data_IF_039824121815
#
_entry.id   IF_039824121815
#
_cell.length_a   1.000
_cell.length_b   1.000
_cell.length_c   1.000
_cell.angle_alpha   90.00
_cell.angle_beta   90.00
_cell.angle_gamma   90.00
#
_symmetry.space_group_name_H-M   'P 1'
#
loop_
_entity.id
_entity.type
_entity.pdbx_description
1 polymer ?
#
# COMPACT_ATOMS: atom_id res chain seq x y z
N UNK A 1 -5.83 1.09 4.52
CA UNK A 1 -5.64 2.23 3.75
C UNK A 1 -4.43 3.03 3.36
N UNK A 2 -3.80 2.97 2.12
CA UNK A 2 -2.36 3.21 2.09
C UNK A 2 -1.92 3.95 1.26
N UNK A 3 -2.44 5.65 1.93
CA UNK A 3 -2.12 6.78 2.57
C UNK A 3 -2.08 7.98 1.22
N UNK A 4 -1.45 8.76 1.19
CA UNK A 4 -1.58 9.75 0.55
C UNK A 4 -3.07 10.65 0.39
N UNK A 5 -3.51 11.03 1.57
CA UNK A 5 -4.15 11.50 2.32
C UNK A 5 -4.15 13.36 2.09
N UNK A 6 -3.40 13.97 1.58
CA UNK A 6 -2.86 15.38 1.60
C UNK A 6 -2.77 15.52 -0.11
N UNK A 7 -3.45 16.41 0.03
CA UNK A 7 -3.72 16.93 -2.20
C UNK A 7 -1.93 17.46 -2.58
N UNK A 8 -2.61 17.49 -3.89
CA UNK A 8 -1.66 17.86 -4.70
C UNK A 8 -0.86 19.18 -4.84
N UNK A 9 -1.64 19.92 -4.26
CA UNK A 9 -1.08 21.55 -3.87
C UNK A 9 0.32 21.43 -3.34
N UNK A 10 1.46 21.31 -3.92
CA UNK A 10 2.62 20.63 -3.25
C UNK A 10 3.16 22.00 -2.86
N UNK A 11 3.12 23.06 -3.14
CA UNK A 11 3.97 24.20 -2.99
C UNK A 11 3.00 24.91 -1.40
N UNK A 12 2.13 24.71 -1.56
CA UNK A 12 1.46 24.99 -0.09
C UNK A 12 0.88 23.89 1.08
N UNK A 13 2.21 23.14 0.96
CA UNK A 13 2.04 22.54 2.42
C UNK A 13 2.64 22.85 3.63
N UNK A 14 2.56 22.45 4.93
CA UNK A 14 2.53 22.62 6.00
C UNK A 14 2.54 21.41 6.80
N UNK A 15 3.55 21.85 8.15
CA UNK A 15 3.06 20.42 9.44
C UNK A 15 1.50 21.13 9.46
N UNK A 16 1.00 22.04 9.92
CA UNK A 16 0.28 22.09 10.47
C UNK A 16 -1.19 21.76 9.47
N UNK A 17 -1.22 21.99 8.37
CA UNK A 17 -2.05 21.86 7.39
C UNK A 17 -2.54 20.28 6.77
N UNK A 18 -1.02 19.35 6.60
CA UNK A 18 -1.07 18.63 6.44
C UNK A 18 -1.54 17.40 7.87
N UNK A 19 -0.99 18.09 9.31
CA UNK A 19 -1.94 17.22 10.28
C UNK A 19 -3.03 17.74 10.37
N UNK A 20 -3.43 18.71 10.09
CA UNK A 20 -5.22 19.12 9.76
C UNK A 20 -5.97 18.08 8.69
N UNK A 21 -5.52 17.50 7.81
CA UNK A 21 -6.25 16.94 6.78
C UNK A 21 -6.11 15.81 7.38
N UNK A 22 -4.79 15.08 7.61
CA UNK A 22 -4.80 13.98 8.37
C UNK A 22 -5.49 13.38 9.32
N UNK A 23 -6.18 14.22 10.34
CA UNK A 23 -6.77 14.03 11.31
C UNK A 23 -7.94 14.25 11.27
N UNK A 24 -8.75 15.00 10.33
CA UNK A 24 -10.29 14.63 9.85
C UNK A 24 -10.37 13.64 8.81
N UNK A 25 -9.46 13.55 7.86
CA UNK A 25 -9.76 11.86 7.27
C UNK A 25 -9.69 11.07 8.18
N UNK A 26 -8.97 10.88 9.14
CA UNK A 26 -8.59 10.06 10.29
C UNK A 26 -10.00 9.91 11.00
N UNK A 27 -10.57 11.01 11.54
CA UNK A 27 -11.85 10.86 12.33
C UNK A 27 -13.14 10.98 11.20
N UNK A 28 -12.95 10.78 10.30
CA UNK A 28 -14.26 11.04 9.38
C UNK A 28 -14.24 9.22 9.08
N UNK A 29 -13.17 8.73 8.73
CA UNK A 29 -12.57 7.21 9.01
C UNK A 29 -13.28 6.38 10.09
N UNK A 30 -12.59 7.31 11.26
CA UNK A 30 -13.77 6.15 13.11
C UNK A 30 -15.05 6.49 13.06
N UNK A 31 -15.41 8.10 12.39
CA UNK A 31 -16.79 7.91 12.76
C UNK A 31 -17.98 7.05 11.66
N UNK A 32 -17.70 7.13 10.63
CA UNK A 32 -18.37 6.10 9.21
C UNK A 32 -18.02 4.46 9.76
N UNK A 33 -17.09 4.12 10.64
CA UNK A 33 -16.43 2.87 10.43
C UNK A 33 -16.69 2.53 11.67
N UNK A 34 -17.28 2.96 12.58
CA UNK A 34 -17.05 2.44 14.27
C UNK A 34 -16.31 1.12 14.79
N UNK A 35 -17.18 0.39 14.26
CA UNK A 35 -16.88 -1.28 14.67
C UNK A 35 -15.48 -1.80 13.83
N UNK A 36 -15.13 -1.40 12.50
CA UNK A 36 -14.56 -1.84 11.54
C UNK A 36 -12.52 -0.81 12.10
N UNK A 37 -11.94 -2.12 11.97
CA UNK A 37 -10.26 -1.68 12.46
C UNK A 37 -9.79 -1.09 10.50
N UNK A 38 -9.29 -0.05 11.04
CA UNK A 38 -8.61 0.31 9.77
C UNK A 38 -7.30 0.51 10.16
N UNK A 39 -6.35 -0.06 8.99
CA UNK A 39 -4.46 -0.22 9.06
C UNK A 39 -4.17 0.59 8.08
N UNK A 40 -3.94 1.94 8.84
CA UNK A 40 -2.83 2.35 7.67
C UNK A 40 -2.02 2.77 7.48
N UNK A 41 -1.77 3.19 6.70
CA UNK A 41 0.49 3.51 6.47
C UNK A 41 0.36 4.34 5.72
N UNK A 42 1.59 5.33 5.64
CA UNK A 42 1.79 6.37 5.29
C UNK A 42 2.05 6.83 3.79
N UNK A 43 1.67 7.49 2.90
CA UNK A 43 2.19 7.59 1.47
C UNK A 43 3.55 8.57 1.44
N UNK A 44 3.57 9.25 0.27
CA UNK A 44 4.54 9.81 0.08
C UNK A 44 4.15 11.40 0.44
N UNK A 45 2.74 11.94 0.36
CA UNK A 45 2.22 13.00 0.44
C UNK A 45 2.07 13.66 1.99
N UNK A 46 1.79 13.05 3.01
CA UNK A 46 1.79 12.88 4.43
C UNK A 46 3.15 14.28 4.74
N UNK A 47 3.81 13.87 4.53
CA UNK A 47 5.17 14.43 4.82
C UNK A 47 5.10 16.32 4.87
N UNK A 48 5.27 17.32 5.23
CA UNK A 48 6.06 18.76 4.69
C UNK A 48 7.37 19.17 5.18
N UNK A 49 8.28 19.19 4.46
CA UNK A 49 8.03 19.51 2.73
C UNK A 49 7.96 17.90 2.50
N UNK A 50 7.05 17.97 1.05
CA UNK A 50 6.25 16.53 0.30
C UNK A 50 7.85 15.71 -0.12
N UNK A 51 7.65 14.43 0.49
CA UNK A 51 8.30 12.71 0.06
C UNK A 51 9.32 12.96 1.09
N UNK A 52 9.46 14.13 2.14
CA UNK A 52 10.42 13.99 2.96
C UNK A 52 10.28 12.97 4.25
N UNK A 53 11.33 12.08 4.06
CA UNK A 53 11.02 10.92 5.28
C UNK A 53 12.36 10.89 6.30
N UNK A 54 12.89 11.82 6.77
CA UNK A 54 13.64 11.94 7.36
C UNK A 54 14.34 10.55 8.96
N UNK A 55 15.36 10.02 9.08
CA UNK A 55 15.37 9.00 9.60
C UNK A 55 15.30 9.76 11.17
N UNK A 56 15.43 8.65 11.79
CA UNK A 56 15.10 8.98 13.67
C UNK A 56 15.74 9.60 13.83
N UNK A 57 17.16 9.10 13.69
CA UNK A 57 18.35 10.07 14.43
C UNK A 57 18.23 11.23 13.97
N UNK A 58 17.69 12.39 13.09
CA UNK A 58 17.58 13.06 12.41
C UNK A 58 16.48 14.05 14.01
N UNK A 59 17.03 14.75 14.64
CA UNK A 59 16.28 15.42 15.60
C UNK A 59 16.21 16.94 15.62
N UNK A 60 16.88 17.72 14.60
CA UNK A 60 16.12 19.08 14.11
C UNK A 60 14.91 18.84 13.77
N UNK A 61 13.99 19.80 14.20
CA UNK A 61 12.31 20.37 14.33
C UNK A 61 12.20 21.18 12.77
N UNK A 62 13.21 20.92 12.36
CA UNK A 62 13.10 22.10 10.95
C UNK A 62 12.91 20.96 9.90
N UNK A 63 13.63 19.45 9.80
CA UNK A 63 14.00 18.44 9.02
C UNK A 63 12.83 17.49 9.73
N UNK A 64 13.07 17.30 10.80
CA UNK A 64 12.70 15.35 11.21
C UNK A 64 10.87 15.44 11.09
N UNK A 65 10.70 14.51 10.46
CA UNK A 65 9.87 14.11 10.41
C UNK A 65 8.66 13.00 11.71
N UNK A 66 9.48 13.51 12.76
CA UNK A 66 9.02 12.94 14.28
C UNK A 66 7.91 13.57 13.77
N UNK A 67 7.20 14.62 14.02
CA UNK A 67 6.07 14.92 14.34
C UNK A 67 4.86 14.55 13.38
N UNK A 68 5.02 14.17 12.37
CA UNK A 68 4.35 12.98 11.63
C UNK A 68 3.93 11.79 12.23
N UNK A 69 5.32 10.92 12.87
CA UNK A 69 5.16 10.07 13.45
C UNK A 69 4.25 10.07 14.87
N UNK A 70 4.70 11.02 15.68
CA UNK A 70 4.06 11.10 17.03
C UNK A 70 2.51 11.47 16.51
N UNK A 71 2.11 12.44 15.75
CA UNK A 71 0.60 12.52 15.11
C UNK A 71 -0.14 11.11 14.79
N UNK A 72 0.25 10.81 13.91
CA UNK A 72 -0.15 9.19 13.82
C UNK A 72 -0.19 8.16 14.44
N UNK A 73 0.93 8.28 15.47
CA UNK A 73 0.70 7.07 16.69
C UNK A 73 -0.57 7.60 17.68
N UNK A 74 -0.72 8.98 17.93
CA UNK A 74 -1.75 8.91 18.18
C UNK A 74 -2.93 8.94 17.76
N UNK A 75 -3.34 9.07 16.71
CA UNK A 75 -4.71 9.29 16.01
C UNK A 75 -4.78 7.69 15.31
N UNK A 76 -3.44 6.90 15.39
CA UNK A 76 -4.22 5.08 14.97
C UNK A 76 -4.40 4.64 16.21
N UNK A 77 -4.20 4.91 17.37
CA UNK A 77 -3.87 4.21 18.55
C UNK A 77 -5.64 3.99 18.66
N UNK A 78 -6.77 4.51 17.78
CA UNK A 78 -8.10 3.72 18.45
C UNK A 78 -8.11 2.66 17.47
N UNK A 79 -7.62 1.90 16.44
CA UNK A 79 -7.66 1.11 15.92
C UNK A 79 -6.34 0.04 16.42
N UNK A 80 -5.31 0.83 16.29
CA UNK A 80 -4.38 0.02 16.87
C UNK A 80 -4.03 -0.46 18.15
N UNK A 81 -2.98 -2.01 18.44
CA UNK A 81 -3.09 -2.16 20.22
C UNK A 81 -1.39 -1.59 20.14
N UNK A 82 -1.19 -1.44 21.41
CA UNK A 82 -0.35 -0.24 22.16
C UNK A 82 1.15 -0.39 21.74
N UNK A 83 1.09 -1.56 21.53
CA UNK A 83 3.10 -2.23 20.92
C UNK A 83 3.29 -1.94 20.11
N UNK A 84 2.38 -1.63 18.83
CA UNK A 84 2.62 -1.21 17.37
C UNK A 84 3.09 0.68 17.78
N UNK A 85 3.07 1.54 18.60
CA UNK A 85 3.36 2.69 18.37
C UNK A 85 4.71 2.49 18.91
N UNK A 86 5.41 1.84 19.59
CA UNK A 86 7.05 2.57 19.18
C UNK A 86 7.39 2.07 17.84
N UNK A 87 7.17 1.33 17.15
CA UNK A 87 8.02 1.22 16.02
C UNK A 87 7.17 2.32 14.81
N UNK A 88 5.62 2.32 14.92
CA UNK A 88 5.45 4.06 14.13
C UNK A 88 5.76 4.68 14.35
N UNK A 89 6.33 5.35 16.41
CA UNK A 89 7.74 6.39 16.24
C UNK A 89 8.90 6.45 15.99
N UNK A 90 9.19 5.05 15.60
CA UNK A 90 10.75 4.85 14.91
C UNK A 90 10.68 5.14 13.69
N UNK A 91 9.47 5.00 12.66
CA UNK A 91 9.76 5.18 11.14
C UNK A 91 8.23 4.96 10.51
N UNK A 92 7.40 5.10 11.09
CA UNK A 92 6.09 5.16 10.83
C UNK A 92 5.82 3.32 9.92
N UNK A 93 6.21 2.45 10.31
CA UNK A 93 5.85 1.09 10.05
C UNK A 93 5.80 0.32 11.28
N UNK A 94 4.59 -0.78 11.30
CA UNK A 94 4.07 -1.61 12.58
C UNK A 94 3.86 -3.01 12.33
N UNK A 95 3.47 -3.91 13.02
CA UNK A 95 2.60 -5.34 12.31
C UNK A 95 1.92 -5.63 13.50
N UNK A 96 0.51 -5.88 13.36
CA UNK A 96 -0.82 -6.40 14.30
C UNK A 96 -0.93 -7.79 13.73
N UNK A 97 -1.13 -8.60 14.69
CA UNK A 97 -2.03 -9.99 15.15
C UNK A 97 -3.21 -9.83 14.34
N UNK A 98 -3.61 -9.70 13.42
CA UNK A 98 -5.38 -9.33 12.96
C UNK A 98 -6.15 -10.20 13.43
N UNK A 99 -5.92 -11.57 13.38
CA UNK A 99 -7.01 -12.91 14.04
C UNK A 99 -5.80 -14.26 14.54
N UNK A 100 -5.70 -14.86 15.34
CA UNK A 100 -5.42 -16.05 15.47
C UNK A 100 -5.21 -16.53 13.98
N UNK A 101 -3.64 -16.51 13.78
CA UNK A 101 -2.90 -17.56 12.25
C UNK A 101 -2.72 -16.77 10.92
N UNK A 102 -3.16 -15.22 11.46
CA UNK A 102 -3.02 -13.85 10.74
C UNK A 102 -2.53 -12.54 10.63
N UNK A 103 -1.21 -12.11 10.30
CA UNK A 103 -0.31 -10.90 10.53
C UNK A 103 -1.15 -10.38 9.62
N UNK A 104 -0.69 -8.72 10.02
CA UNK A 104 -0.65 -7.78 8.61
C UNK A 104 0.65 -7.18 9.32
N UNK A 105 1.73 -6.37 7.82
CA UNK A 105 2.53 -5.87 8.33
C UNK A 105 2.54 -4.40 7.34
N UNK A 106 2.37 -3.45 7.94
CA UNK A 106 2.71 -2.68 7.16
C UNK A 106 4.03 -1.54 6.94
N UNK A 107 4.14 -1.60 6.09
CA UNK A 107 5.22 -0.50 5.79
C UNK A 107 5.56 0.50 5.69
N UNK A 108 6.38 1.70 5.99
CA UNK A 108 6.72 2.89 5.37
C UNK A 108 7.73 2.43 4.28
N UNK A 109 7.23 2.49 3.47
CA UNK A 109 8.61 2.43 2.00
C UNK A 109 8.32 3.40 1.63
N UNK A 110 8.40 4.88 1.97
CA UNK A 110 8.79 5.68 1.64
C UNK A 110 10.17 6.50 1.44
N UNK A 111 10.91 5.17 2.51
CA UNK A 111 12.49 5.33 2.80
C UNK A 111 12.94 4.59 1.30
N UNK A 112 11.95 3.75 0.08
CA UNK A 112 12.43 2.99 -1.13
C UNK A 112 12.66 4.38 -2.16
N UNK A 113 11.84 5.28 -1.72
CA UNK A 113 11.11 6.93 -2.54
C UNK A 113 12.29 7.30 -3.03
N UNK A 114 13.11 7.27 -4.57
CA UNK A 114 13.78 8.22 -5.34
C UNK A 114 13.51 9.74 -5.17
N UNK A 115 12.20 10.02 -4.99
CA UNK A 115 11.80 11.55 -4.48
C UNK A 115 11.71 11.86 -2.91
N UNK A 116 12.33 11.16 -2.12
CA UNK A 116 12.91 11.34 -0.61
C UNK A 116 14.17 11.22 -0.54
N UNK A 117 14.42 12.75 -0.93
CA UNK A 117 16.26 13.16 -0.68
C UNK A 117 16.87 13.03 0.38
N UNK A 118 16.70 12.78 1.68
CA UNK A 118 17.48 12.15 3.08
C UNK A 118 17.85 10.46 2.24
N UNK A 119 17.68 9.91 1.15
CA UNK A 119 18.30 8.53 0.41
C UNK A 119 19.52 9.01 -0.11
N UNK A 120 19.75 10.63 -0.71
CA UNK A 120 20.79 10.97 -1.30
C UNK A 120 21.78 11.05 0.08
N UNK A 121 21.85 11.06 0.84
CA UNK A 121 22.48 11.61 2.12
C UNK A 121 22.99 10.27 2.51
N UNK A 122 22.05 9.23 2.59
CA UNK A 122 22.22 7.93 3.37
C UNK A 122 21.34 6.72 2.69
N UNK A 123 21.64 6.21 1.89
CA UNK A 123 21.13 5.12 0.59
C UNK A 123 21.10 3.96 1.83
N UNK A 124 21.02 3.55 3.30
CA UNK A 124 21.37 2.44 3.80
C UNK A 124 19.67 2.21 4.14
N UNK A 125 19.46 1.12 4.74
CA UNK A 125 18.52 0.63 5.33
C UNK A 125 17.76 1.57 6.22
N UNK A 126 17.12 2.52 5.83
CA UNK A 126 16.42 3.44 6.70
C UNK A 126 15.79 2.89 8.11
N UNK A 127 16.01 3.33 9.35
CA UNK A 127 15.63 2.73 10.57
C UNK A 127 15.69 1.46 11.06
N UNK A 128 16.13 0.49 9.87
CA UNK A 128 16.41 -1.18 10.05
C UNK A 128 15.16 -1.55 9.56
N UNK A 129 14.12 -1.10 8.90
CA UNK A 129 13.12 -1.31 8.19
C UNK A 129 12.93 -3.20 7.36
N UNK A 130 13.89 -3.14 6.84
CA UNK A 130 14.43 -4.22 6.04
C UNK A 130 14.57 -5.53 6.77
N UNK A 131 15.44 -5.07 7.65
CA UNK A 131 15.91 -6.14 8.76
C UNK A 131 14.70 -6.14 9.60
N UNK A 132 14.18 -5.33 10.07
CA UNK A 132 12.48 -5.41 10.60
C UNK A 132 11.47 -6.49 9.80
N UNK A 133 11.67 -6.02 8.94
CA UNK A 133 10.65 -6.87 8.12
C UNK A 133 11.01 -8.50 8.41
N UNK A 134 12.46 -8.51 7.78
CA UNK A 134 12.66 -10.12 8.04
C UNK A 134 12.74 -10.61 9.26
N UNK A 135 13.02 -10.09 10.20
CA UNK A 135 12.81 -10.60 11.26
C UNK A 135 11.24 -11.16 12.03
N UNK A 136 10.69 -9.93 11.44
CA UNK A 136 9.05 -10.27 11.72
C UNK A 136 8.45 -11.30 10.56
N UNK A 137 8.89 -11.30 9.71
CA UNK A 137 8.32 -12.54 8.93
C UNK A 137 9.22 -13.59 9.47
N UNK A 138 10.27 -14.14 9.85
CA UNK A 138 10.57 -15.48 10.43
C UNK A 138 10.07 -15.32 11.64
N UNK A 139 9.33 -14.99 12.60
CA UNK A 139 8.38 -14.75 13.57
C UNK A 139 6.48 -15.36 13.21
N UNK A 140 6.49 -15.28 12.35
CA UNK A 140 5.09 -15.38 11.20
C UNK A 140 5.43 -17.06 10.79
N UNK A 141 6.46 -17.29 10.25
CA UNK A 141 6.74 -18.10 9.68
C UNK A 141 6.63 -19.36 10.37
N UNK A 142 7.62 -18.72 12.02
CA UNK A 142 7.66 -20.14 13.48
C UNK A 142 6.36 -20.57 13.75
N UNK A 143 5.50 -18.82 14.07
CA UNK A 143 4.06 -19.21 14.22
C UNK A 143 3.47 -19.85 13.42
N UNK A 144 3.38 -20.08 12.19
CA UNK A 144 2.50 -20.24 11.64
C UNK A 144 1.45 -19.73 10.63
N UNK A 145 2.17 -17.76 10.63
CA UNK A 145 1.34 -17.63 10.36
C UNK A 145 1.28 -17.12 9.22
N UNK A 146 -0.55 -16.85 7.96
CA UNK A 146 -0.33 -16.01 6.98
C UNK A 146 -0.12 -14.36 6.70
N UNK A 147 0.84 -14.04 6.43
CA UNK A 147 1.27 -12.66 6.23
C UNK A 147 0.61 -11.72 5.06
N UNK A 148 0.12 -10.35 5.47
CA UNK A 148 -0.44 -9.28 4.79
C UNK A 148 0.17 -8.53 4.21
N UNK A 149 1.04 -7.80 3.88
CA UNK A 149 1.78 -6.24 3.49
C UNK A 149 0.91 -6.05 3.23
N UNK A 150 0.87 -4.50 3.79
CA UNK A 150 0.56 -2.92 2.90
C UNK A 150 1.70 -1.84 3.11
N UNK A 151 2.23 -1.84 1.87
CA UNK A 151 2.92 -0.36 1.11
C UNK A 151 2.31 0.33 0.68
N UNK A 152 2.63 1.57 0.62
CA UNK A 152 2.31 2.25 -0.04
C UNK A 152 2.85 2.38 -2.12
N UNK A 153 4.35 2.97 -2.11
CA UNK A 153 4.52 2.81 -3.59
C UNK A 153 4.71 1.44 -4.05
N UNK A 154 4.50 0.74 -5.12
CA UNK A 154 5.04 -0.46 -5.79
C UNK A 154 6.56 -0.39 -5.81
N UNK A 155 6.62 -1.68 -5.81
CA UNK A 155 8.54 -1.94 -6.16
C UNK A 155 8.71 -2.86 -7.61
N UNK A 156 9.86 -2.35 -7.90
CA UNK A 156 9.89 -3.25 -9.35
C UNK A 156 9.56 -2.53 -10.52
N UNK A 157 9.46 -0.79 -10.40
CA UNK A 157 9.65 -0.04 -11.21
C UNK A 157 10.52 0.73 -10.99
N UNK A 158 10.64 2.51 -11.57
CA UNK A 158 11.82 3.37 -11.18
C UNK A 158 11.77 4.15 -9.68
N UNK A 159 10.90 4.04 -9.20
CA UNK A 159 10.05 5.23 -8.19
C UNK A 159 11.13 4.55 -6.71
N UNK A 160 11.37 3.06 -6.92
CA UNK A 160 12.01 2.94 -5.42
C UNK A 160 13.31 2.61 -5.76
N UNK A 161 14.55 2.95 -5.12
CA UNK A 161 15.73 2.57 -5.06
C UNK A 161 15.86 1.25 -5.58
N UNK A 162 16.55 0.71 -6.48
CA UNK A 162 17.58 -0.56 -7.25
C UNK A 162 17.99 -1.31 -6.22
N UNK A 163 18.80 -0.85 -5.01
CA UNK A 163 19.04 -1.55 -3.71
C UNK A 163 18.14 -1.66 -3.05
N UNK A 164 17.56 -1.06 -2.71
CA UNK A 164 15.97 -1.44 -1.78
C UNK A 164 15.17 -2.02 -2.42
N UNK A 165 14.86 -2.15 -3.75
CA UNK A 165 13.96 -3.41 -4.14
C UNK A 165 14.40 -4.68 -4.48
N UNK A 166 15.83 -4.44 -4.55
CA UNK A 166 16.42 -5.71 -4.47
C UNK A 166 16.46 -6.73 -3.08
N UNK A 167 16.73 -5.69 -2.50
CA UNK A 167 16.78 -6.63 -1.11
C UNK A 167 15.74 -6.99 -0.30
N UNK A 168 14.32 -6.42 -0.75
CA UNK A 168 12.93 -6.35 -0.25
C UNK A 168 12.66 -7.66 -1.36
N UNK A 169 12.81 -7.32 -2.64
CA UNK A 169 12.66 -8.96 -3.47
C UNK A 169 13.64 -10.34 -2.97
N UNK A 170 14.67 -10.51 -2.23
CA UNK A 170 15.00 -11.50 -1.50
C UNK A 170 14.13 -11.88 -0.49
N UNK A 171 13.72 -10.73 0.06
CA UNK A 171 12.80 -10.68 1.70
C UNK A 171 11.49 -11.62 1.49
N UNK A 172 10.84 -11.16 0.25
CA UNK A 172 9.88 -11.64 -0.79
C UNK A 172 9.93 -13.54 -1.23
N UNK A 173 11.10 -13.42 -1.65
CA UNK A 173 11.59 -14.85 -2.00
C UNK A 173 11.55 -16.00 -0.82
N UNK A 174 12.71 -15.50 0.03
CA UNK A 174 12.86 -16.21 1.40
C UNK A 174 11.29 -16.64 1.38
N UNK A 175 10.70 -15.47 2.01
CA UNK A 175 9.47 -15.73 2.84
C UNK A 175 7.81 -15.89 1.93
N UNK A 176 7.92 -16.60 0.91
CA UNK A 176 6.77 -16.78 0.09
C UNK A 176 5.72 -17.86 0.12
N UNK A 177 6.30 -18.68 1.43
CA UNK A 177 5.07 -19.99 1.91
C UNK A 177 4.36 -18.92 2.59
N UNK A 178 4.72 -17.93 3.46
CA UNK A 178 4.00 -17.16 4.88
C UNK A 178 3.75 -15.64 4.62
N UNK A 179 3.75 -14.93 2.74
CA UNK A 179 3.58 -13.66 2.57
C UNK A 179 2.17 -14.30 1.42
N UNK A 180 1.27 -13.63 1.57
CA UNK A 180 -0.22 -14.05 0.85
C UNK A 180 -0.57 -12.98 -0.04
N UNK A 181 -0.49 -11.72 0.27
CA UNK A 181 -0.29 -11.01 -0.98
C UNK A 181 0.33 -9.66 -0.09
N UNK A 182 0.32 -8.68 -0.83
CA UNK A 182 1.16 -7.16 -1.03
C UNK A 182 -0.19 -6.37 -1.72
N UNK A 183 0.09 -5.35 -1.18
CA UNK A 183 -1.13 -4.68 -1.15
C UNK A 183 -0.59 -2.72 -1.63
N UNK A 184 -0.38 -2.43 -2.15
CA UNK A 184 -0.12 -1.00 -2.78
C UNK A 184 -1.09 -0.02 -2.87
N UNK A 185 -0.55 1.43 -3.22
CA UNK A 185 -1.11 2.72 -3.78
C UNK A 185 -0.27 3.22 -4.59
N UNK A 186 -0.42 4.82 -4.18
CA UNK A 186 0.60 5.65 -5.41
C UNK A 186 0.25 5.66 -6.60
N UNK A 187 0.41 5.11 -7.14
CA UNK A 187 0.68 4.84 -8.86
C UNK A 187 -1.05 5.64 -9.28
N UNK A 188 -2.30 5.55 -8.36
CA UNK A 188 -3.07 5.88 -8.52
C UNK A 188 -4.41 4.91 -9.48
N UNK A 189 -3.20 4.38 -10.33
CA UNK A 189 -4.15 3.44 -11.70
C UNK A 189 -4.25 1.73 -11.38
N UNK A 190 -5.21 1.18 -11.50
CA UNK A 190 -5.51 -0.48 -11.16
C UNK A 190 -4.36 -0.94 -12.29
N UNK A 191 -3.80 -1.99 -11.27
CA UNK A 191 -3.01 -3.09 -12.11
C UNK A 191 -1.91 -3.67 -10.56
N UNK A 192 -1.66 -4.91 -11.40
CA UNK A 192 -0.59 -6.02 -10.20
C UNK A 192 1.06 -5.41 -10.92
N UNK A 193 1.64 -6.05 -10.27
CA UNK A 193 3.05 -6.84 -10.07
C UNK A 193 3.14 -8.81 -9.15
N UNK A 194 3.76 -8.90 -10.37
CA UNK A 194 4.22 -10.24 -10.31
C UNK A 194 5.65 -10.45 -9.80
N UNK A 195 6.38 -10.96 -8.63
CA UNK A 195 7.33 -11.58 -7.89
C UNK A 195 7.92 -12.55 -8.35
N UNK A 196 8.96 -13.13 -8.98
CA UNK A 196 9.80 -14.48 -9.59
C UNK A 196 10.15 -14.75 -8.25
N UNK A 197 10.99 -16.22 -8.50
CA UNK A 197 12.25 -16.49 -7.29
C UNK A 197 13.19 -15.72 -8.03
N UNK A 198 14.84 -15.87 -7.32
CA UNK A 198 15.89 -15.21 -7.68
C UNK A 198 16.36 -16.13 -8.14
N UNK A 199 16.21 -17.48 -7.91
CA UNK A 199 17.09 -18.96 -8.60
C UNK A 199 16.26 -19.36 -9.89
N UNK A 200 14.99 -18.83 -10.11
CA UNK A 200 14.50 -19.57 -11.17
C UNK A 200 13.30 -17.80 -11.82
N UNK A 201 13.66 -17.02 -12.84
CA UNK A 201 12.83 -16.22 -13.13
C UNK A 201 11.17 -16.80 -13.97
N UNK A 202 11.65 -17.56 -14.14
CA UNK A 202 9.82 -18.38 -14.45
C UNK A 202 9.25 -18.34 -13.44
N UNK A 203 9.44 -18.98 -12.61
CA UNK A 203 8.61 -19.45 -11.33
C UNK A 203 7.67 -17.92 -10.24
N UNK A 204 6.77 -17.80 -10.57
CA UNK A 204 5.95 -16.73 -9.75
C UNK A 204 5.79 -17.27 -8.27
N UNK A 205 6.07 -16.28 -7.12
CA UNK A 205 6.16 -16.78 -5.78
C UNK A 205 5.12 -15.54 -5.14
N UNK A 206 4.87 -14.55 -5.11
CA UNK A 206 4.59 -13.66 -4.76
C UNK A 206 3.71 -12.95 -5.81
N UNK A 207 2.75 -11.32 -5.33
CA UNK A 207 1.83 -10.71 -6.13
C UNK A 207 1.81 -9.78 -5.18
N UNK A 208 1.77 -8.26 -5.47
CA UNK A 208 1.50 -6.90 -5.11
C UNK A 208 0.37 -6.68 -6.57
N UNK A 209 -1.01 -5.69 -5.73
CA UNK A 209 -2.00 -5.19 -5.96
C UNK A 209 -1.97 -3.97 -5.84
N UNK A 210 -2.20 -2.83 -6.60
CA UNK A 210 -2.42 -1.99 -6.82
C UNK A 210 -3.82 -1.00 -6.30
N UNK A 211 -4.21 -0.55 -5.75
CA UNK A 211 -5.65 -0.30 -5.51
C UNK A 211 -6.21 0.37 -5.98
N UNK A 212 -5.75 1.13 -6.66
CA UNK A 212 -6.31 2.52 -7.96
C UNK A 212 -6.33 3.74 -6.69
N UNK A 213 -7.36 4.86 -6.82
CA UNK A 213 -7.32 5.68 -5.95
C UNK A 213 -8.91 6.36 -6.04
N UNK A 214 -9.05 6.84 -4.86
CA UNK A 214 -10.33 7.74 -4.80
C UNK A 214 -10.05 9.34 -5.04
N UNK A 215 -8.64 9.67 -5.66
CA UNK A 215 -8.25 11.03 -5.92
C UNK A 215 -8.87 10.88 -7.65
N UNK A 216 -9.20 11.99 -8.64
CA UNK A 216 -9.08 11.59 -9.36
C UNK A 216 -7.82 12.55 -10.49
N UNK A 217 -6.69 12.67 -10.02
CA UNK A 217 -6.19 12.59 -10.09
C UNK A 217 -4.51 11.63 -10.77
N UNK A 218 -4.33 12.19 -11.95
CA UNK A 218 -5.03 13.00 -13.20
C UNK A 218 -5.94 12.20 -14.05
N UNK A 219 -7.13 12.71 -14.40
CA UNK A 219 -8.10 12.43 -15.32
C UNK A 219 -8.46 10.55 -15.29
N UNK A 220 -8.72 10.43 -13.81
CA UNK A 220 -9.37 9.01 -13.29
C UNK A 220 -10.61 9.27 -13.00
N UNK A 221 -11.42 8.26 -13.02
CA UNK A 221 -12.86 7.96 -11.84
C UNK A 221 -12.44 7.98 -10.47
N UNK A 222 -12.97 8.69 -9.73
CA UNK A 222 -13.06 7.85 -8.28
C UNK A 222 -13.31 6.76 -7.70
N UNK A 223 -12.34 6.06 -7.57
CA UNK A 223 -12.85 4.46 -7.58
C UNK A 223 -12.07 3.82 -5.74
N UNK A 224 -12.10 2.55 -5.41
CA UNK A 224 -12.18 1.85 -4.50
C UNK A 224 -11.97 0.61 -4.96
N UNK A 225 -11.23 -0.60 -4.23
CA UNK A 225 -11.92 -2.06 -4.03
C UNK A 225 -11.96 -2.78 -2.80
N UNK A 226 -12.69 -3.90 -2.91
CA UNK A 226 -12.63 -4.53 -2.01
C UNK A 226 -12.26 -6.02 -2.19
N UNK A 227 -11.70 -6.40 -1.22
CA UNK A 227 -10.97 -8.16 -1.60
C UNK A 227 -11.88 -8.72 -1.39
N UNK A 228 -11.57 -10.51 -1.97
CA UNK A 228 -12.33 -11.31 -1.24
C UNK A 228 -11.08 -12.42 -0.97
N UNK A 229 -10.87 -12.75 0.09
CA UNK A 229 -9.98 -13.71 1.12
C UNK A 229 -10.40 -14.68 1.31
N UNK A 230 -9.54 -15.73 0.89
CA UNK A 230 -9.90 -17.00 1.45
C UNK A 230 -9.84 -17.25 3.32
N UNK A 231 -10.54 -17.59 3.97
CA UNK A 231 -10.70 -17.80 5.48
C UNK A 231 -9.45 -18.78 6.07
N UNK A 232 -8.67 -19.29 5.39
CA UNK A 232 -8.12 -19.99 6.31
C UNK A 232 -6.85 -20.34 5.67
N UNK A 233 -6.83 -19.74 4.24
CA UNK A 233 -4.93 -19.80 3.87
C UNK A 233 -4.71 -18.16 3.52
N UNK A 234 -5.86 -17.16 3.59
CA UNK A 234 -5.60 -15.49 3.51
C UNK A 234 -5.61 -15.47 2.21
N UNK A 235 -5.17 -16.28 0.99
CA UNK A 235 -5.31 -15.71 -0.18
C UNK A 235 -6.17 -15.04 -1.06
N UNK A 236 -6.06 -14.32 -2.08
CA UNK A 236 -6.51 -13.37 -2.39
C UNK A 236 -7.51 -14.12 -3.69
N UNK A 237 -8.70 -14.35 -3.31
CA UNK A 237 -9.93 -15.04 -4.63
C UNK A 237 -10.36 -13.96 -5.43
N UNK A 238 -10.90 -13.16 -5.03
CA UNK A 238 -11.00 -12.08 -6.19
C UNK A 238 -10.91 -10.45 -5.75
N UNK A 239 -10.83 -9.29 -6.86
CA UNK A 239 -10.53 -8.28 -6.51
C UNK A 239 -12.20 -7.65 -7.31
N UNK A 240 -12.90 -6.58 -6.56
CA UNK A 240 -13.55 -5.99 -7.23
C UNK A 240 -13.33 -4.71 -6.90
N UNK A 241 -13.44 -3.55 -8.07
CA UNK A 241 -13.19 -2.14 -8.26
C UNK A 241 -14.62 -2.15 -8.70
N UNK A 242 -15.11 -0.82 -7.40
CA UNK A 242 -16.26 0.02 -7.48
C UNK A 242 -15.82 1.68 -7.78
N UNK A 243 -16.84 2.18 -8.94
CA UNK A 243 -16.18 3.41 -9.07
C UNK A 243 -17.88 4.22 -9.14
N UNK A 244 -17.52 5.57 -9.28
CA UNK A 244 -18.66 6.09 -9.87
C UNK A 244 -18.50 7.48 -11.38
N UNK A 245 -19.67 7.15 -12.24
CA UNK A 245 -18.82 8.11 -13.55
C UNK A 245 -19.14 9.46 -12.89
N UNK A 246 -18.00 10.36 -12.94
CA UNK A 246 -17.70 11.62 -12.62
C UNK A 246 -18.41 12.59 -13.97
N UNK A 247 -18.45 12.45 -15.20
CA UNK A 247 -19.16 13.08 -15.76
C UNK A 247 -20.84 13.10 -15.71
N UNK A 248 -21.46 11.48 -15.04
CA UNK A 248 -22.82 11.63 -14.95
C UNK A 248 -23.19 12.86 -13.57
N UNK A 249 -22.19 12.28 -12.00
CA UNK A 249 -22.23 13.19 -10.97
C UNK A 249 -22.41 14.79 -11.38
N UNK A 250 -21.31 15.11 -12.45
CA UNK A 250 -21.15 16.58 -12.78
C UNK A 250 -22.26 17.13 -13.32
N UNK A 251 -22.90 16.43 -14.01
CA UNK A 251 -23.97 16.92 -14.71
C UNK A 251 -25.25 17.24 -13.70
N UNK A 252 -25.30 16.28 -12.53
CA UNK A 252 -26.35 16.47 -11.50
C UNK A 252 -25.78 16.43 -10.06
N UNK A 253 -24.87 17.89 -10.29
CA UNK A 253 -24.57 18.34 -8.72
C UNK A 253 -25.22 18.40 -7.33
N UNK A 254 -26.70 18.32 -8.05
CA UNK A 254 -27.11 18.30 -6.45
C UNK A 254 -27.49 16.67 -5.99
N UNK A 255 -27.55 15.50 -6.48
CA UNK A 255 -27.53 14.24 -6.27
C UNK A 255 -26.33 13.53 -5.67
N UNK A 256 -26.23 12.96 -4.90
CA UNK A 256 -24.79 11.87 -4.35
C UNK A 256 -24.45 10.97 -5.94
N UNK A 257 -23.68 10.92 -5.78
CA UNK A 257 -22.89 10.01 -6.54
C UNK A 257 -23.44 8.47 -6.89
N UNK A 258 -23.58 8.06 -7.23
CA UNK A 258 -24.24 6.26 -7.11
C UNK A 258 -22.99 5.78 -7.50
N UNK A 259 -22.03 4.78 -6.74
CA UNK A 259 -21.28 3.82 -6.79
C UNK A 259 -21.68 2.60 -7.44
N UNK A 260 -20.98 2.18 -8.59
CA UNK A 260 -21.51 0.50 -8.78
C UNK A 260 -20.17 -0.30 -9.29
N UNK A 261 -20.20 -1.50 -9.12
CA UNK A 261 -19.25 -2.54 -9.77
C UNK A 261 -18.57 -2.27 -10.76
N UNK A 262 -17.47 -2.02 -11.65
CA UNK A 262 -17.17 -1.48 -12.34
C UNK A 262 -16.66 -2.99 -12.80
N UNK A 263 -16.02 -3.46 -11.90
CA UNK A 263 -15.55 -5.41 -12.92
C UNK A 263 -15.67 -6.17 -11.58
N UNK A 264 -15.22 -7.58 -11.47
CA UNK A 264 -14.67 -8.62 -10.72
C UNK A 264 -13.85 -9.08 -11.70
N UNK A 265 -12.21 -8.72 -11.10
CA UNK A 265 -10.78 -9.27 -11.42
C UNK A 265 -11.19 -10.70 -12.24
N UNK A 266 -12.02 -11.39 -11.73
CA UNK A 266 -12.17 -12.71 -11.84
C UNK A 266 -12.86 -13.11 -13.08
N UNK A 267 -13.97 -12.85 -13.03
CA UNK A 267 -14.80 -12.64 -14.29
C UNK A 267 -14.28 -11.80 -15.05
N UNK A 268 -14.06 -10.80 -15.48
CA UNK A 268 -13.38 -9.91 -16.24
C UNK A 268 -12.16 -10.45 -16.94
N UNK A 269 -11.04 -10.89 -16.23
CA UNK A 269 -10.20 -11.93 -17.24
C UNK A 269 -10.13 -13.58 -17.06
N UNK A 270 -10.88 -13.95 -16.39
CA UNK A 270 -11.44 -15.44 -16.52
C UNK A 270 -9.88 -16.26 -15.62
N UNK A 271 -9.50 -15.82 -14.72
CA UNK A 271 -8.85 -16.52 -13.90
C UNK A 271 -9.54 -17.28 -12.47
N UNK A 272 -8.85 -17.68 -12.07
CA UNK A 272 -9.22 -18.85 -10.80
C UNK A 272 -9.36 -17.91 -9.65
N UNK A 273 -8.18 -16.97 -9.36
CA UNK A 273 -8.26 -16.78 -8.15
C UNK A 273 -6.26 -15.01 -8.73
N UNK A 274 -6.60 -14.46 -7.84
CA UNK A 274 -5.47 -13.61 -7.71
C UNK A 274 -4.05 -14.53 -7.18
N UNK A 275 -3.91 -15.47 -7.56
CA UNK A 275 -2.58 -16.17 -6.83
C UNK A 275 -1.39 -15.71 -7.81
N UNK A 276 -0.20 -15.62 -7.42
CA UNK A 276 0.50 -15.85 -8.60
C UNK A 276 0.94 -16.62 -9.66
N UNK A 277 0.33 -17.96 -9.84
CA UNK A 277 0.36 -18.79 -11.03
C UNK A 277 -0.75 -17.98 -11.91
N UNK A 278 -1.65 -17.84 -11.40
CA UNK A 278 -2.79 -17.45 -12.38
C UNK A 278 -2.21 -15.58 -12.89
N UNK A 279 -2.30 -14.70 -12.30
CA UNK A 279 -1.53 -13.65 -12.63
C UNK A 279 -0.57 -14.09 -13.45
N UNK A 280 0.74 -14.68 -13.23
CA UNK A 280 1.79 -14.66 -14.59
C UNK A 280 1.08 -15.33 -15.69
N UNK A 281 0.13 -16.26 -15.79
CA UNK A 281 -1.28 -16.56 -17.10
C UNK A 281 -1.32 -15.24 -17.32
N UNK A 282 -2.01 -14.71 -17.05
CA UNK A 282 -2.53 -13.46 -16.98
C UNK A 282 -1.58 -12.35 -17.74
N UNK A 283 -0.42 -12.25 -17.57
CA UNK A 283 0.71 -11.30 -18.15
C UNK A 283 0.82 -12.12 -19.58
N UNK A 284 0.81 -13.07 -19.57
CA UNK A 284 1.41 -13.54 -21.12
C UNK A 284 0.19 -13.30 -21.93
N UNK A 285 -0.93 -13.98 -21.58
CA UNK A 285 -2.48 -13.52 -22.66
C UNK A 285 -2.31 -12.45 -22.71
N UNK A 286 -2.34 -11.50 -21.79
CA UNK A 286 -1.98 -9.81 -22.47
C UNK A 286 -1.05 -9.19 -23.42
N UNK A 287 0.18 -10.12 -23.39
CA UNK A 287 1.20 -9.67 -24.52
C UNK A 287 1.22 -10.37 -25.14
N UNK A 288 0.27 -11.39 -25.42
CA UNK A 288 -0.22 -12.67 -26.49
C UNK A 288 -1.33 -11.78 -27.45
N UNK A 289 -2.59 -10.94 -26.36
CA UNK A 289 -3.84 -10.95 -26.93
C UNK A 289 -3.82 -9.00 -26.72
N UNK A 290 -3.83 -8.64 -28.18
CA UNK A 290 -3.77 -7.03 -27.98
C UNK A 290 -5.44 -6.70 -27.60
N UNK A 291 -6.66 -7.17 -28.13
CA UNK A 291 -7.60 -6.33 -27.82
C UNK A 291 -8.26 -6.99 -25.86
N UNK A 292 -7.38 -7.66 -25.43
CA UNK A 292 -7.62 -8.16 -24.10
C UNK A 292 -6.45 -7.41 -23.18
N UNK A 293 -5.51 -6.96 -23.56
CA UNK A 293 -4.41 -5.93 -23.25
C UNK A 293 -5.38 -4.23 -23.27
N UNK A 294 -5.77 -4.21 -24.26
CA UNK A 294 -6.41 -3.10 -24.34
C UNK A 294 -7.70 -2.57 -23.58
N UNK A 295 -8.70 -4.11 -23.32
CA UNK A 295 -9.43 -3.66 -22.09
C UNK A 295 -8.76 -3.55 -20.80
N UNK A 296 -7.71 -4.10 -20.56
CA UNK A 296 -7.05 -4.22 -19.39
C UNK A 296 -6.57 -2.74 -19.35
N UNK A 297 -6.45 -1.50 -20.10
CA UNK A 297 -5.83 -0.61 -20.20
C UNK A 297 -6.97 0.21 -20.08
N UNK A 298 -8.36 -0.02 -19.95
CA UNK A 298 -9.37 0.88 -19.65
C UNK A 298 -9.63 1.36 -18.77
#
# INVERSE_FOLDING_TARGET
MTGDIVDHAIWNTSIQKNSDVITKVTQKMRTDFPDTPVYPILGNHEPSPLNAYAPHYITDEKVSTKWLYELVADLWSVWLPPDTRETILRGGFYTVLARPGFRIIVLNNNVCYNLNWWLVYNPKDQDGQLQWLADTLLQAENDGENVHILAHIPTGDTECLRTWSREFHKIIDRFENTIRAIFNGHTHNDHFHVYYATNESTRPISMAINGGSVTTFNDLNSNYKTYSVDSATYNILDAETWIFNLTEANINPNVNPTWYKLYSFKDQYGVESLSPIELDKLTHKLAANRSLLEEYSR
#
